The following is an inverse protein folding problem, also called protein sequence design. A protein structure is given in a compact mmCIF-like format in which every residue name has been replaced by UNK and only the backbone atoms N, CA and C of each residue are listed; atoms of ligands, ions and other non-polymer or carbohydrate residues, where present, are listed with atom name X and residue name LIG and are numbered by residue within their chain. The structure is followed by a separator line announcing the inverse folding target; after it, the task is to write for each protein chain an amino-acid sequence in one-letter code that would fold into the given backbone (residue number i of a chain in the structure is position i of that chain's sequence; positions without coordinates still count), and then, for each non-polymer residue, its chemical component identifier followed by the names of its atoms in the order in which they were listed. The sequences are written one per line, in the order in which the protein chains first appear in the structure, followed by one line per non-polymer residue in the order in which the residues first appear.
data_IF_222300479757
#
_entry.id   IF_222300479757
#
_cell.length_a   1.000
_cell.length_b   1.000
_cell.length_c   1.000
_cell.angle_alpha   90.00
_cell.angle_beta   90.00
_cell.angle_gamma   90.00
#
_symmetry.space_group_name_H-M   'P 1'
#
loop_
_entity.id
_entity.type
_entity.pdbx_description
1 polymer ?
#
# COMPACT_ATOMS: atom_id res chain seq x y z
N UNK A 1 47.54 84.49 31.14
CA UNK A 1 47.14 84.98 30.27
C UNK A 1 47.10 84.08 28.99
N UNK A 2 46.04 84.09 28.39
CA UNK A 2 45.98 83.51 27.49
C UNK A 2 45.22 81.62 27.54
N UNK A 3 43.81 81.27 27.62
CA UNK A 3 43.05 81.60 26.82
C UNK A 3 43.47 80.27 25.05
N UNK A 4 43.28 79.34 25.21
CA UNK A 4 42.06 78.71 23.91
C UNK A 4 41.40 77.61 23.92
N UNK A 5 40.21 77.75 23.81
CA UNK A 5 39.12 76.40 23.69
C UNK A 5 38.65 76.94 21.83
N UNK A 6 38.00 75.70 21.32
CA UNK A 6 37.83 74.48 21.22
C UNK A 6 37.91 73.27 20.08
N UNK A 7 37.53 72.26 20.07
CA UNK A 7 37.29 71.47 19.18
C UNK A 7 36.62 69.96 19.08
N UNK A 8 35.16 70.28 18.84
CA UNK A 8 34.50 68.90 18.85
C UNK A 8 35.11 67.79 17.79
N UNK A 9 35.28 66.65 18.01
CA UNK A 9 34.79 65.61 17.33
C UNK A 9 33.98 64.27 17.86
N UNK A 10 32.99 64.53 16.87
CA UNK A 10 31.71 63.51 16.47
C UNK A 10 32.87 62.22 16.68
N UNK A 11 32.74 61.16 17.12
CA UNK A 11 33.11 59.88 16.33
C UNK A 11 32.14 58.89 16.51
N UNK A 12 31.96 58.69 14.66
CA UNK A 12 30.55 57.51 14.18
C UNK A 12 30.31 56.58 15.27
N UNK A 13 29.14 56.67 15.09
CA UNK A 13 28.59 54.52 15.67
C UNK A 13 29.40 53.72 14.82
N UNK A 14 30.36 52.86 15.06
CA UNK A 14 30.51 51.63 14.26
C UNK A 14 29.77 50.85 14.52
N UNK A 15 28.70 50.60 13.92
CA UNK A 15 28.00 49.36 13.96
C UNK A 15 28.84 48.20 13.52
N UNK A 16 28.78 47.20 14.63
CA UNK A 16 29.08 46.00 14.81
C UNK A 16 28.39 45.18 13.87
N UNK A 17 28.53 45.08 12.64
CA UNK A 17 27.81 44.51 11.49
C UNK A 17 28.90 43.05 11.64
N UNK A 18 28.13 41.67 12.47
CA UNK A 18 28.28 40.28 11.98
C UNK A 18 29.90 40.14 11.69
N UNK A 19 30.66 38.89 12.53
CA UNK A 19 30.61 37.75 12.39
C UNK A 19 30.55 36.70 13.39
N UNK A 20 29.36 36.80 14.15
CA UNK A 20 29.05 35.95 15.16
C UNK A 20 27.83 34.33 14.76
N UNK A 21 28.06 33.92 13.88
CA UNK A 21 27.73 32.65 13.45
C UNK A 21 28.51 31.84 13.57
N UNK A 22 28.65 30.56 14.81
CA UNK A 22 29.22 29.64 15.09
C UNK A 22 28.31 28.37 14.11
N UNK A 23 29.41 28.30 13.46
CA UNK A 23 29.11 27.78 11.90
C UNK A 23 29.13 26.42 12.56
N UNK A 24 28.07 25.77 12.60
CA UNK A 24 28.47 24.17 12.47
C UNK A 24 28.80 23.79 11.29
N UNK A 25 29.86 22.49 11.12
CA UNK A 25 30.52 21.86 10.32
C UNK A 25 29.54 21.48 9.06
N UNK A 26 30.09 22.44 7.94
CA UNK A 26 29.09 21.55 6.49
C UNK A 26 29.05 20.25 6.86
N UNK A 27 27.50 20.01 6.86
CA UNK A 27 27.19 18.76 6.70
C UNK A 27 26.31 18.07 5.86
N UNK A 28 25.84 17.03 5.42
CA UNK A 28 25.23 16.52 4.19
C UNK A 28 23.64 15.47 5.67
N UNK A 29 22.80 15.75 5.26
CA UNK A 29 21.36 14.98 6.04
C UNK A 29 21.04 13.93 5.62
N UNK A 30 21.21 13.66 4.28
CA UNK A 30 20.86 13.02 3.15
C UNK A 30 21.67 11.62 3.79
N UNK A 31 21.45 10.50 4.29
CA UNK A 31 22.55 9.79 4.45
C UNK A 31 21.93 8.13 3.46
N UNK A 32 20.90 8.37 2.78
CA UNK A 32 20.31 7.26 1.74
C UNK A 32 19.29 7.74 1.47
N UNK A 33 19.08 6.87 0.19
CA UNK A 33 17.78 7.39 -0.87
C UNK A 33 16.89 6.22 -0.73
N UNK A 34 15.78 6.96 -0.75
CA UNK A 34 14.65 5.89 -0.80
C UNK A 34 14.47 5.01 -1.85
N UNK A 35 14.33 3.94 -1.99
CA UNK A 35 14.29 2.85 -3.20
C UNK A 35 13.22 3.57 -4.54
N UNK A 36 13.32 3.17 -5.42
CA UNK A 36 12.82 3.85 -6.50
C UNK A 36 12.28 2.56 -7.22
N UNK A 37 10.75 2.91 -7.90
CA UNK A 37 10.24 1.69 -8.57
C UNK A 37 9.79 1.95 -9.92
N UNK A 38 10.26 0.83 -10.48
CA UNK A 38 10.21 0.89 -11.93
C UNK A 38 9.17 1.41 -12.59
N UNK A 39 8.99 2.51 -13.47
CA UNK A 39 7.74 3.12 -13.89
C UNK A 39 6.83 3.75 -13.14
N UNK A 40 7.44 4.19 -11.95
CA UNK A 40 6.87 5.53 -11.09
C UNK A 40 7.52 6.25 -10.28
N UNK A 41 6.50 7.36 -10.07
CA UNK A 41 7.02 8.59 -10.15
C UNK A 41 8.24 8.86 -8.94
N UNK A 42 9.25 9.53 -9.19
CA UNK A 42 10.27 9.34 -7.96
C UNK A 42 10.86 10.45 -8.18
N UNK A 43 10.67 11.08 -6.07
CA UNK A 43 11.55 12.62 -5.87
C UNK A 43 11.92 12.57 -4.53
N UNK A 44 13.30 12.55 -4.94
CA UNK A 44 13.99 12.76 -3.51
C UNK A 44 14.57 14.10 -3.06
N UNK A 45 14.71 14.77 -1.97
CA UNK A 45 15.33 16.22 -1.76
C UNK A 45 16.92 15.88 -0.90
N UNK A 46 17.75 16.11 -1.33
CA UNK A 46 19.13 15.65 -0.52
C UNK A 46 19.06 17.63 0.12
N UNK A 47 19.60 17.62 1.48
CA UNK A 47 19.80 18.68 1.84
C UNK A 47 21.44 18.64 2.71
N UNK A 48 21.58 19.96 3.03
CA UNK A 48 22.62 20.03 3.69
C UNK A 48 22.30 20.74 4.66
N UNK A 49 23.36 21.44 5.85
CA UNK A 49 23.25 22.05 7.06
C UNK A 49 24.58 22.47 7.74
N UNK A 50 24.90 23.63 8.48
CA UNK A 50 26.20 24.02 9.17
C UNK A 50 26.37 25.18 7.61
N UNK A 51 28.07 25.17 7.68
CA UNK A 51 28.63 25.93 6.77
C UNK A 51 28.00 27.45 6.20
N UNK A 52 28.30 27.86 5.30
CA UNK A 52 27.79 29.13 4.19
C UNK A 52 27.02 29.28 3.48
N UNK A 53 25.86 29.71 3.64
CA UNK A 53 25.01 29.58 2.46
C UNK A 53 25.36 30.97 1.17
N UNK A 54 25.55 30.78 -0.09
CA UNK A 54 24.29 29.11 -0.28
C UNK A 54 24.95 28.13 -0.53
N UNK A 55 24.03 26.69 -1.17
CA UNK A 55 25.11 25.08 -1.02
C UNK A 55 24.62 25.39 -2.73
N UNK A 56 25.63 24.65 -3.32
CA UNK A 56 25.77 24.16 -4.62
C UNK A 56 25.75 22.67 -4.76
N UNK A 57 24.88 22.03 -4.89
CA UNK A 57 25.27 20.26 -5.13
C UNK A 57 25.51 20.17 -6.48
N UNK A 58 26.47 18.86 -6.11
CA UNK A 58 26.62 17.78 -7.72
C UNK A 58 26.29 16.88 -7.17
N UNK A 59 25.82 15.93 -8.64
CA UNK A 59 25.30 14.22 -8.13
C UNK A 59 26.41 13.62 -9.84
N UNK A 60 27.20 13.04 -9.00
CA UNK A 60 28.41 12.14 -9.66
C UNK A 60 27.70 10.54 -10.14
N UNK A 61 28.08 9.84 -10.56
CA UNK A 61 27.24 8.35 -10.96
C UNK A 61 26.32 8.88 -12.07
N UNK A 62 26.14 7.64 -13.19
CA UNK A 62 25.34 6.84 -13.59
C UNK A 62 23.47 7.01 -12.89
N UNK A 63 22.83 7.92 -13.52
CA UNK A 63 21.66 7.87 -13.12
C UNK A 63 20.61 6.57 -14.44
N UNK A 64 19.79 6.05 -13.46
CA UNK A 64 18.85 5.31 -13.95
C UNK A 64 18.25 6.01 -15.26
N UNK A 65 17.77 5.72 -16.66
CA UNK A 65 17.32 6.00 -17.60
C UNK A 65 15.58 6.84 -17.23
N UNK A 66 15.82 7.70 -17.79
CA UNK A 66 14.37 8.65 -17.02
C UNK A 66 14.58 9.40 -16.12
N UNK A 67 15.43 9.03 -14.52
CA UNK A 67 16.08 10.46 -14.20
C UNK A 67 16.75 10.96 -14.15
N UNK A 68 16.67 12.59 -13.15
CA UNK A 68 17.43 13.59 -13.50
C UNK A 68 17.94 14.46 -12.45
N UNK A 69 19.10 15.08 -11.91
CA UNK A 69 19.35 15.80 -10.65
C UNK A 69 19.45 17.09 -10.93
N UNK A 70 18.68 18.05 -10.13
CA UNK A 70 19.07 19.61 -10.35
C UNK A 70 18.74 20.11 -8.67
N UNK A 71 19.65 20.68 -8.21
CA UNK A 71 19.45 22.06 -7.27
C UNK A 71 19.17 20.84 -5.94
N UNK A 72 19.85 19.72 -5.86
CA UNK A 72 19.67 18.86 -4.22
C UNK A 72 18.59 18.15 -4.76
N UNK A 73 17.82 18.03 -5.81
CA UNK A 73 16.60 17.34 -5.86
C UNK A 73 16.77 16.22 -6.90
N UNK A 74 16.55 14.75 -6.77
CA UNK A 74 16.50 13.88 -8.03
C UNK A 74 14.93 13.03 -8.36
N UNK A 75 14.94 13.58 -9.35
CA UNK A 75 13.66 13.20 -10.23
C UNK A 75 13.33 12.70 -10.84
N UNK A 76 11.85 12.31 -11.55
CA UNK A 76 11.67 11.77 -12.99
C UNK A 76 11.20 10.26 -12.76
N UNK A 77 11.13 9.01 -13.73
CA UNK A 77 10.19 8.08 -13.67
C UNK A 77 11.78 7.39 -14.59
N UNK A 78 11.83 6.31 -13.61
CA UNK A 78 12.89 5.39 -14.20
C UNK A 78 12.50 4.25 -14.87
N UNK A 79 13.14 3.70 -15.90
CA UNK A 79 13.12 2.68 -16.64
C UNK A 79 13.44 1.50 -17.42
N UNK A 80 14.60 1.72 -15.95
CA UNK A 80 15.59 0.52 -15.96
C UNK A 80 15.72 0.19 -14.33
N UNK A 81 15.23 -1.16 -14.41
CA UNK A 81 15.61 -1.36 -12.70
C UNK A 81 17.28 -1.75 -12.33
N UNK A 82 18.00 -1.92 -10.75
CA UNK A 82 19.60 -1.90 -10.80
C UNK A 82 19.64 -0.80 -9.69
N UNK A 83 20.90 -1.54 -9.27
CA UNK A 83 21.56 -0.57 -8.23
C UNK A 83 22.55 0.33 -8.59
N UNK A 84 22.36 1.61 -8.38
CA UNK A 84 23.02 2.59 -8.88
C UNK A 84 23.66 3.58 -7.50
N UNK A 85 25.14 3.18 -7.93
CA UNK A 85 26.13 3.90 -6.86
C UNK A 85 26.32 5.60 -7.15
N UNK A 86 26.11 6.33 -6.27
CA UNK A 86 26.12 7.63 -6.69
C UNK A 86 26.65 8.46 -5.82
N UNK A 87 27.58 10.07 -5.69
CA UNK A 87 28.39 10.42 -5.27
C UNK A 87 27.62 11.80 -5.09
N UNK A 88 27.01 11.97 -4.25
CA UNK A 88 26.62 13.44 -3.66
C UNK A 88 27.81 13.73 -2.98
N UNK A 89 27.78 15.48 -3.73
CA UNK A 89 28.73 16.64 -3.14
C UNK A 89 27.65 17.20 -2.67
N UNK A 90 28.18 18.53 -1.86
CA UNK A 90 27.74 19.78 -1.74
C UNK A 90 29.44 20.47 -1.21
N UNK A 91 29.33 21.58 -1.67
CA UNK A 91 29.56 22.78 -1.21
C UNK A 91 29.00 23.90 -1.00
N UNK A 92 29.50 24.52 0.63
CA UNK A 92 28.63 26.24 0.68
C UNK A 92 29.99 27.58 0.18
N UNK A 93 29.25 28.69 0.30
CA UNK A 93 29.63 29.99 -0.32
C UNK A 93 31.13 30.28 0.40
N UNK A 94 32.07 29.86 1.20
CA UNK A 94 33.37 29.49 1.98
C UNK A 94 33.99 28.46 1.10
N UNK A 95 33.55 27.68 0.20
CA UNK A 95 34.40 26.72 -0.75
C UNK A 95 34.70 25.27 0.65
N UNK A 96 33.42 25.00 1.29
CA UNK A 96 34.11 24.22 2.19
C UNK A 96 33.10 22.96 1.49
N UNK A 97 33.68 21.99 1.32
CA UNK A 97 32.82 20.68 0.85
C UNK A 97 32.62 19.47 1.39
N UNK A 98 31.59 18.56 1.08
CA UNK A 98 31.25 17.50 1.77
C UNK A 98 31.04 16.36 0.82
N UNK A 99 30.85 15.46 0.45
CA UNK A 99 30.86 13.87 0.07
C UNK A 99 29.91 13.29 0.41
N UNK A 100 29.25 12.21 0.38
CA UNK A 100 27.99 11.45 0.37
C UNK A 100 28.27 10.62 -0.68
N UNK A 101 28.60 9.12 -0.26
CA UNK A 101 28.01 7.93 -0.64
C UNK A 101 26.65 7.47 -0.44
N UNK A 102 25.72 7.35 -2.03
CA UNK A 102 24.44 7.20 -1.49
C UNK A 102 24.35 5.77 -2.97
N UNK A 103 23.07 5.02 -3.01
CA UNK A 103 23.13 4.14 -3.53
C UNK A 103 21.73 3.99 -3.60
N UNK A 104 21.28 4.34 -4.88
CA UNK A 104 19.53 4.24 -5.62
C UNK A 104 19.38 3.20 -6.07
N UNK A 105 18.38 1.96 -5.21
CA UNK A 105 17.93 0.94 -5.87
C UNK A 105 16.47 1.02 -6.81
N UNK A 106 16.10 0.60 -8.23
CA UNK A 106 15.74 0.68 -8.85
C UNK A 106 14.78 -1.23 -8.67
N UNK A 107 14.00 -1.23 -8.26
CA UNK A 107 13.28 -2.51 -8.35
C UNK A 107 11.85 -2.06 -9.15
N UNK A 108 10.83 -3.49 -8.93
CA UNK A 108 9.43 -3.71 -9.04
C UNK A 108 9.15 -3.02 -8.11
N UNK A 109 7.90 -2.43 -8.28
CA UNK A 109 6.84 -1.77 -6.94
C UNK A 109 6.87 -3.04 -5.47
N UNK A 110 6.64 -2.77 -4.37
CA UNK A 110 6.58 -4.31 -3.74
C UNK A 110 4.97 -4.74 -4.15
N UNK A 111 4.47 -5.69 -4.09
CA UNK A 111 3.56 -6.64 -4.32
C UNK A 111 2.19 -5.73 -3.92
N UNK A 112 1.00 -5.64 -4.73
CA UNK A 112 -0.44 -5.05 -3.80
C UNK A 112 -0.62 -5.90 -2.43
N UNK A 113 -1.01 -5.04 -1.77
CA UNK A 113 -1.46 -5.30 -0.36
C UNK A 113 -3.02 -4.48 -0.15
N UNK A 114 -3.75 -5.05 1.03
CA UNK A 114 -5.01 -5.09 1.51
C UNK A 114 -4.62 -4.31 3.03
N UNK A 115 -3.97 -2.69 3.29
CA UNK A 115 -4.01 -2.15 4.57
C UNK A 115 -5.54 -1.67 4.99
N UNK A 116 -5.48 -2.51 6.32
CA UNK A 116 -6.74 -2.67 6.77
C UNK A 116 -7.00 -1.26 8.12
N UNK A 117 -7.49 -0.25 8.12
CA UNK A 117 -7.57 0.81 9.41
C UNK A 117 -8.66 0.60 10.32
N UNK A 118 -8.03 0.10 11.47
CA UNK A 118 -8.31 -0.82 12.50
C UNK A 118 -8.37 0.51 13.71
N UNK A 119 -9.44 0.77 14.63
CA UNK A 119 -8.82 1.72 15.62
C UNK A 119 -7.97 0.74 16.35
N UNK A 120 -7.25 1.60 17.21
CA UNK A 120 -5.65 0.61 17.93
C UNK A 120 -6.06 0.91 19.23
N UNK A 121 -7.16 1.09 19.80
CA UNK A 121 -7.53 0.72 21.53
C UNK A 121 -8.79 -0.12 21.43
N UNK A 122 -9.36 -0.37 22.76
CA UNK A 122 -10.47 -0.72 22.91
C UNK A 122 -11.57 -0.35 22.20
N UNK A 123 -12.99 -0.89 21.82
CA UNK A 123 -13.98 -0.26 20.84
C UNK A 123 -15.25 -0.89 21.86
N UNK A 124 -16.16 -0.43 22.09
CA UNK A 124 -17.27 -0.75 22.67
C UNK A 124 -18.23 -0.43 21.59
N UNK A 125 -18.66 0.15 20.87
CA UNK A 125 -19.46 1.05 19.75
C UNK A 125 -18.94 0.44 18.64
N UNK A 126 -20.08 0.35 17.58
CA UNK A 126 -19.82 0.54 16.00
C UNK A 126 -18.88 1.04 15.47
N UNK A 127 -17.76 0.81 14.91
CA UNK A 127 -16.73 0.96 14.10
C UNK A 127 -16.21 1.07 12.54
N UNK A 128 -16.45 2.06 11.95
CA UNK A 128 -15.68 1.38 10.10
C UNK A 128 -14.61 0.79 9.90
N UNK A 129 -14.62 -0.36 9.46
CA UNK A 129 -13.51 -1.06 8.91
C UNK A 129 -12.82 -0.52 7.51
N UNK A 130 -11.90 0.35 7.09
CA UNK A 130 -11.57 0.89 6.29
C UNK A 130 -10.62 -0.18 5.44
N UNK A 131 -10.80 -0.29 4.05
CA UNK A 131 -9.61 -0.93 3.60
C UNK A 131 -9.09 -0.71 2.32
N UNK A 132 -7.39 -0.36 2.23
CA UNK A 132 -7.13 0.35 1.09
C UNK A 132 -6.00 -0.49 0.32
N UNK A 133 -6.38 -0.11 -0.44
CA UNK A 133 -5.23 -1.08 -2.08
C UNK A 133 -3.86 0.00 -1.98
N UNK A 134 -2.96 -0.83 -1.81
CA UNK A 134 -1.46 -0.41 -1.27
C UNK A 134 -0.45 -1.16 -2.49
N UNK A 135 1.01 -0.24 -2.49
CA UNK A 135 2.08 -0.78 -2.98
C UNK A 135 2.23 -0.99 -4.29
N UNK A 136 0.74 -2.17 -5.00
CA UNK A 136 0.96 -1.39 -6.49
C UNK A 136 -0.17 -1.32 -6.83
N UNK A 137 -0.16 -1.35 -8.53
CA UNK A 137 -1.89 -1.56 -9.39
C UNK A 137 -2.61 -3.11 -8.94
N UNK A 138 -3.90 -2.98 -8.78
CA UNK A 138 -4.55 -4.06 -8.99
C UNK A 138 -5.57 -4.37 -9.49
N UNK A 139 -5.99 -5.24 -10.76
CA UNK A 139 -7.55 -5.41 -11.03
C UNK A 139 -8.60 -5.70 -10.03
N UNK A 140 -8.24 -6.31 -9.04
CA UNK A 140 -9.50 -6.64 -7.95
C UNK A 140 -8.43 -7.33 -6.96
N UNK A 141 -9.54 -7.93 -6.21
CA UNK A 141 -8.53 -9.20 -5.27
C UNK A 141 -9.45 -10.13 -4.46
N UNK A 142 -9.37 -10.89 -3.94
CA UNK A 142 -10.41 -12.12 -3.58
C UNK A 142 -9.82 -12.07 -1.82
N UNK A 143 -10.99 -11.99 -0.50
CA UNK A 143 -10.70 -11.67 0.40
C UNK A 143 -11.62 -12.50 1.03
N UNK A 144 -10.82 -13.31 2.67
CA UNK A 144 -11.58 -14.39 3.61
C UNK A 144 -10.72 -13.45 5.04
N UNK A 145 -12.48 -13.18 5.83
CA UNK A 145 -11.94 -12.82 7.14
C UNK A 145 -12.69 -13.30 7.84
N UNK A 146 -12.18 -13.30 9.10
CA UNK A 146 -12.90 -13.98 10.56
C UNK A 146 -13.23 -13.24 11.11
N UNK A 147 -14.42 -12.72 11.86
CA UNK A 147 -14.92 -11.71 12.46
C UNK A 147 -15.34 -11.63 14.17
N UNK A 148 -14.14 -12.09 14.60
CA UNK A 148 -14.29 -12.52 16.01
C UNK A 148 -14.98 -11.93 16.68
N UNK A 149 -16.09 -12.32 17.08
CA UNK A 149 -17.04 -11.04 18.21
C UNK A 149 -17.28 -9.77 17.78
N UNK A 150 -17.31 -9.89 16.34
CA UNK A 150 -17.39 -8.44 15.14
C UNK A 150 -18.94 -9.16 14.47
N UNK A 151 -19.85 -8.28 14.52
CA UNK A 151 -21.04 -8.27 13.16
C UNK A 151 -21.08 -7.25 12.19
N UNK A 152 -21.18 -7.95 11.34
CA UNK A 152 -20.67 -6.40 9.86
C UNK A 152 -22.17 -6.30 9.62
N UNK A 153 -22.19 -4.90 9.10
CA UNK A 153 -23.68 -4.17 8.87
C UNK A 153 -23.04 -4.34 6.81
N UNK A 154 -23.61 -5.10 6.40
CA UNK A 154 -23.49 -6.16 4.99
C UNK A 154 -24.18 -4.99 3.86
N UNK A 155 -25.54 -4.56 4.33
CA UNK A 155 -26.10 -3.41 3.70
C UNK A 155 -25.28 -2.08 3.81
N UNK A 156 -25.13 -1.68 4.36
CA UNK A 156 -23.86 -0.81 4.82
C UNK A 156 -22.42 -0.76 4.21
N UNK A 157 -22.16 -2.07 3.61
CA UNK A 157 -20.54 -1.84 2.57
C UNK A 157 -20.32 -0.97 1.71
N UNK A 158 -19.85 -0.05 1.51
CA UNK A 158 -19.36 1.03 0.17
C UNK A 158 -18.05 0.22 -0.23
N UNK A 159 -18.13 0.11 -2.05
CA UNK A 159 -17.02 -0.68 -2.48
C UNK A 159 -16.46 1.03 -3.67
N UNK A 160 -15.54 0.59 -3.29
CA UNK A 160 -15.01 1.54 -5.10
C UNK A 160 -15.49 1.35 -6.38
N UNK A 161 -15.60 -0.23 -6.45
CA UNK A 161 -16.60 -0.98 -7.61
C UNK A 161 -17.19 -1.16 -7.21
N UNK A 162 -18.74 -1.17 -8.49
CA UNK A 162 -19.98 -1.97 -8.24
C UNK A 162 -19.90 -3.40 -8.29
N UNK A 163 -18.80 -3.84 -9.02
CA UNK A 163 -18.45 -4.98 -9.12
C UNK A 163 -17.91 -5.66 -7.98
N UNK A 164 -18.80 -6.21 -6.72
CA UNK A 164 -18.29 -6.95 -5.85
C UNK A 164 -19.11 -7.89 -5.86
N UNK A 165 -18.50 -9.65 -5.11
CA UNK A 165 -19.54 -9.98 -4.19
C UNK A 165 -19.30 -10.12 -2.90
N UNK A 166 -20.28 -10.52 -2.15
CA UNK A 166 -20.04 -10.53 -0.57
C UNK A 166 -20.74 -11.92 0.27
N UNK A 167 -19.93 -12.07 1.07
CA UNK A 167 -21.25 -13.18 1.37
C UNK A 167 -20.43 -13.28 3.10
N UNK A 168 -21.46 -13.71 3.95
CA UNK A 168 -20.95 -13.68 5.73
C UNK A 168 -21.96 -14.88 5.83
N UNK A 169 -21.35 -15.76 6.52
CA UNK A 169 -21.59 -17.17 7.21
C UNK A 169 -21.58 -16.23 9.08
N UNK A 170 -22.56 -16.28 9.35
CA UNK A 170 -22.95 -16.18 10.52
C UNK A 170 -22.65 -17.14 12.15
N UNK A 171 -22.57 -18.56 11.12
CA UNK A 171 -22.12 -19.64 12.56
C UNK A 171 -20.33 -19.84 11.96
N UNK A 172 -19.86 -19.87 11.29
CA UNK A 172 -18.76 -19.77 11.28
C UNK A 172 -17.88 -18.05 11.22
N UNK A 173 -18.49 -17.38 11.52
CA UNK A 173 -18.61 -15.62 11.81
C UNK A 173 -16.82 -15.16 10.53
N UNK A 174 -17.34 -16.07 8.82
CA UNK A 174 -16.28 -15.88 7.64
C UNK A 174 -17.17 -14.49 6.89
N UNK A 175 -16.25 -13.65 6.96
CA UNK A 175 -16.72 -12.91 5.58
C UNK A 175 -15.70 -13.04 4.12
N UNK A 176 -16.72 -12.97 3.53
CA UNK A 176 -16.26 -13.51 2.37
C UNK A 176 -16.17 -12.10 1.56
N UNK A 177 -15.40 -11.30 0.39
CA UNK A 177 -15.70 -10.63 -0.17
C UNK A 177 -14.38 -10.70 -1.38
N UNK A 178 -14.85 -10.06 -2.90
CA UNK A 178 -14.15 -10.61 -3.81
C UNK A 178 -14.55 -9.19 -4.43
N UNK A 179 -13.89 -8.25 -4.89
CA UNK A 179 -13.79 -7.18 -5.86
C UNK A 179 -13.18 -7.08 -7.23
N UNK A 180 -14.12 -6.59 -8.10
CA UNK A 180 -12.94 -6.27 -9.26
C UNK A 180 -13.30 -4.59 -9.64
N UNK A 181 -12.14 -4.35 -9.94
CA UNK A 181 -11.80 -2.66 -10.73
C UNK A 181 -12.23 -2.94 -12.24
N UNK A 182 -12.78 -1.83 -12.83
CA UNK A 182 -12.84 -1.64 -14.26
C UNK A 182 -11.32 -1.12 -15.01
N UNK A 183 -10.71 -0.79 -13.91
CA UNK A 183 -9.50 0.12 -14.46
C UNK A 183 -8.44 -0.41 -12.99
N UNK A 184 -7.37 -0.34 -12.99
CA UNK A 184 -6.19 -0.49 -12.13
C UNK A 184 -6.37 0.30 -11.38
N UNK A 185 -5.80 -0.27 -9.84
CA UNK A 185 -6.37 0.47 -8.62
C UNK A 185 -4.70 0.10 -7.82
N UNK A 186 -4.78 1.74 -6.91
CA UNK A 186 -3.46 1.87 -6.33
C UNK A 186 -3.99 2.85 -5.35
N UNK A 187 -3.28 2.86 -4.23
CA UNK A 187 -3.60 3.81 -3.12
C UNK A 187 -4.96 4.39 -2.88
N UNK A 188 -5.79 3.77 -3.02
CA UNK A 188 -7.33 4.11 -3.24
C UNK A 188 -7.98 3.57 -1.96
N UNK A 189 -8.88 3.96 -1.18
CA UNK A 189 -9.72 3.28 -0.27
C UNK A 189 -10.66 1.91 -1.16
N UNK A 190 -10.44 0.67 -1.38
CA UNK A 190 -11.63 0.03 -1.88
C UNK A 190 -12.57 -0.63 -1.19
N UNK A 191 -12.85 -0.25 0.18
CA UNK A 191 -14.57 -0.87 0.37
C UNK A 191 -14.35 0.06 1.84
N UNK A 192 -15.13 0.24 2.49
CA UNK A 192 -15.88 1.08 4.09
C UNK A 192 -17.02 0.06 5.09
N UNK A 193 -16.65 -1.12 5.71
CA UNK A 193 -17.79 -1.36 6.33
C UNK A 193 -18.30 -1.26 7.71
N UNK A 194 -19.38 -1.10 8.30
CA UNK A 194 -19.57 -0.56 9.45
C UNK A 194 -19.24 -2.37 10.43
N UNK A 195 -18.36 -2.60 10.94
CA UNK A 195 -18.85 -3.45 12.41
C UNK A 195 -19.41 -3.19 13.77
N UNK A 196 -20.03 -4.02 14.16
CA UNK A 196 -20.44 -3.93 15.39
C UNK A 196 -19.94 -4.60 16.47
N UNK A 197 -18.88 -4.30 17.70
CA UNK A 197 -18.05 -5.39 18.31
C UNK A 197 -19.67 -5.96 19.42
N UNK A 198 -19.71 -7.00 19.70
CA UNK A 198 -20.55 -8.14 20.39
C UNK A 198 -20.46 -7.65 21.76
N UNK A 199 -18.69 -7.46 22.33
CA UNK A 199 -18.66 -6.96 23.22
C UNK A 199 -17.28 -6.56 23.52
N UNK A 200 -16.73 -5.92 24.49
CA UNK A 200 -15.87 -4.81 24.44
C UNK A 200 -14.02 -5.56 23.93
N UNK A 201 -13.42 -4.97 23.03
CA UNK A 201 -12.48 -5.86 22.44
C UNK A 201 -11.52 -4.45 21.59
N UNK A 202 -10.32 -5.45 21.45
CA UNK A 202 -9.35 -4.55 20.74
C UNK A 202 -9.17 -4.97 19.03
N UNK A 203 -9.93 -4.63 18.07
CA UNK A 203 -10.24 -5.25 16.73
C UNK A 203 -8.86 -5.82 16.19
N UNK A 204 -8.48 -6.44 15.85
CA UNK A 204 -7.20 -7.95 15.13
C UNK A 204 -8.04 -8.71 13.95
N UNK A 205 -7.79 -8.00 13.32
CA UNK A 205 -7.93 -8.61 11.59
C UNK A 205 -7.05 -9.13 10.92
N UNK A 206 -7.00 -10.74 10.25
CA UNK A 206 -5.65 -11.55 9.57
C UNK A 206 -6.72 -11.64 8.37
N UNK A 207 -7.29 -10.83 7.48
CA UNK A 207 -7.63 -11.81 6.31
C UNK A 207 -6.57 -12.30 5.21
N UNK A 208 -7.35 -13.18 4.92
CA UNK A 208 -6.47 -14.06 3.87
C UNK A 208 -6.70 -13.34 2.63
N UNK A 209 -6.14 -12.76 2.41
CA UNK A 209 -6.57 -11.89 0.19
C UNK A 209 -5.38 -12.85 -0.84
N UNK A 210 -6.03 -12.67 -2.24
CA UNK A 210 -5.46 -13.02 -3.14
C UNK A 210 -5.45 -11.77 -3.86
N UNK A 211 -4.81 -11.12 -4.51
CA UNK A 211 -4.37 -9.54 -5.73
C UNK A 211 -4.58 -10.67 -6.71
N UNK A 212 -5.00 -9.94 -7.80
CA UNK A 212 -4.89 -9.76 -9.13
C UNK A 212 -3.72 -8.98 -10.05
N UNK A 213 -3.41 -8.85 -11.41
CA UNK A 213 -2.46 -7.92 -11.36
C UNK A 213 -3.13 -7.21 -12.58
N UNK A 214 -2.65 -6.79 -13.73
CA UNK A 214 -2.95 -5.76 -14.49
C UNK A 214 -3.53 -6.71 -15.75
N UNK A 215 -3.21 -8.26 -15.72
CA UNK A 215 -3.51 -8.76 -16.80
C UNK A 215 -4.53 -10.02 -16.18
N UNK A 216 -4.90 -9.30 -14.93
CA UNK A 216 -5.93 -10.28 -14.54
C UNK A 216 -5.70 -11.85 -13.63
N UNK A 217 -4.25 -12.02 -13.31
CA UNK A 217 -3.29 -12.92 -13.37
C UNK A 217 -3.37 -13.43 -11.57
N UNK A 218 -3.41 -13.83 -10.81
CA UNK A 218 -3.23 -13.91 -9.63
C UNK A 218 -2.21 -13.80 -9.16
N UNK A 219 -1.86 -13.20 -8.00
CA UNK A 219 -0.51 -13.15 -7.38
C UNK A 219 -1.08 -14.03 -5.91
N UNK A 220 -0.34 -15.43 -6.22
CA UNK A 220 -0.87 -16.57 -5.46
C UNK A 220 -1.71 -17.04 -5.56
N UNK A 221 -1.74 -18.59 -5.05
CA UNK A 221 -3.10 -19.15 -5.04
C UNK A 221 -4.30 -18.54 -4.62
N UNK A 222 -5.42 -18.98 -5.99
CA UNK A 222 -6.69 -18.13 -5.75
C UNK A 222 -7.44 -19.00 -4.38
N UNK A 223 -8.46 -18.19 -3.80
CA UNK A 223 -9.35 -18.28 -3.00
C UNK A 223 -10.33 -19.36 -3.56
N UNK A 224 -11.17 -20.02 -2.82
CA UNK A 224 -11.81 -21.32 -3.46
C UNK A 224 -13.16 -20.33 -3.87
N UNK A 225 -13.50 -20.70 -5.08
CA UNK A 225 -14.75 -19.82 -5.66
C UNK A 225 -15.39 -21.30 -6.57
N UNK A 226 -16.57 -21.41 -6.98
CA UNK A 226 -17.24 -21.89 -7.78
C UNK A 226 -17.48 -21.70 -9.21
N UNK A 227 -17.41 -20.18 -8.97
CA UNK A 227 -16.36 -19.50 -10.49
C UNK A 227 -15.78 -19.06 -10.16
N UNK A 228 -14.78 -18.61 -11.17
CA UNK A 228 -13.22 -17.77 -11.69
C UNK A 228 -13.43 -16.71 -11.28
N UNK A 229 -12.76 -15.60 -10.88
CA UNK A 229 -12.56 -14.40 -11.05
C UNK A 229 -12.28 -13.50 -11.76
N UNK A 230 -12.17 -14.43 -12.69
CA UNK A 230 -12.30 -13.74 -14.63
C UNK A 230 -13.79 -12.94 -14.93
N UNK A 231 -14.65 -13.73 -14.35
CA UNK A 231 -16.28 -13.66 -14.54
C UNK A 231 -16.28 -12.51 -14.02
N UNK A 232 -16.18 -12.37 -12.95
CA UNK A 232 -16.61 -11.12 -12.16
C UNK A 232 -15.14 -9.39 -12.67
N UNK A 233 -14.61 -10.10 -12.84
CA UNK A 233 -13.37 -8.84 -13.89
C UNK A 233 -14.11 -8.82 -14.93
N UNK A 234 -14.54 -9.54 -15.97
CA UNK A 234 -15.08 -9.23 -17.17
C UNK A 234 -16.17 -8.30 -16.82
N UNK A 235 -17.07 -8.70 -15.84
CA UNK A 235 -18.59 -7.94 -15.32
C UNK A 235 -17.79 -6.43 -15.22
N UNK A 236 -16.86 -6.33 -14.68
CA UNK A 236 -16.40 -4.99 -13.56
C UNK A 236 -16.17 -4.26 -15.30
N UNK A 237 -15.39 -4.50 -15.70
CA UNK A 237 -14.21 -3.80 -17.42
C UNK A 237 -15.38 -3.58 -17.96
N UNK A 238 -16.68 -4.04 -18.06
CA UNK A 238 -17.70 -3.91 -18.70
C UNK A 238 -19.29 -2.99 -18.73
N UNK A 239 -19.03 -2.43 -17.40
CA UNK A 239 -20.16 -2.21 -16.13
C UNK A 239 -20.22 -0.95 -17.56
N UNK A 240 -21.74 -0.73 -17.36
CA UNK A 240 -22.51 0.32 -17.89
C UNK A 240 -22.57 0.32 -19.55
N UNK A 241 -22.09 -0.45 -20.58
CA UNK A 241 -21.80 -0.63 -21.89
C UNK A 241 -23.23 -1.42 -21.85
N UNK A 242 -23.27 -0.69 -22.93
CA UNK A 242 -24.77 -1.07 -23.61
C UNK A 242 -24.70 -1.82 -24.70
N UNK A 243 -25.77 -2.83 -25.60
CA UNK A 243 -25.69 -3.38 -26.76
C UNK A 243 -26.45 -4.65 -26.65
N UNK A 244 -26.41 -4.74 -28.19
CA UNK A 244 -27.09 -6.18 -28.87
C UNK A 244 -25.79 -7.18 -28.24
N UNK A 245 -26.23 -8.48 -27.63
CA UNK A 245 -25.37 -9.87 -27.54
C UNK A 245 -24.12 -9.71 -26.86
N UNK A 246 -24.12 -8.64 -25.84
CA UNK A 246 -22.66 -8.30 -24.91
C UNK A 246 -22.78 -9.91 -24.35
N UNK A 247 -21.61 -10.08 -24.11
CA UNK A 247 -21.07 -11.32 -23.18
C UNK A 247 -21.26 -11.75 -21.70
N UNK A 248 -20.94 -9.92 -21.34
CA UNK A 248 -21.55 -10.03 -19.42
C UNK A 248 -22.72 -9.63 -19.74
N UNK A 249 -23.70 -9.33 -20.50
CA UNK A 249 -25.29 -9.42 -20.38
C UNK A 249 -25.14 -10.62 -20.10
N UNK A 250 -25.55 -10.73 -19.06
CA UNK A 250 -26.28 -12.14 -18.25
C UNK A 250 -27.82 -12.37 -18.17
N UNK A 251 -28.05 -11.21 -18.15
CA UNK A 251 -29.63 -11.03 -17.95
C UNK A 251 -30.64 -10.97 -19.47
N UNK A 252 -29.75 -10.35 -20.35
CA UNK A 252 -30.12 -10.22 -21.69
C UNK A 252 -30.90 -8.55 -21.79
N UNK A 253 -31.25 -7.88 -20.86
CA UNK A 253 -31.39 -6.44 -20.57
C UNK A 253 -31.25 -5.31 -21.85
N UNK A 254 -29.68 -5.89 -22.30
CA UNK A 254 -28.75 -5.50 -23.49
C UNK A 254 -27.55 -4.18 -22.41
N UNK A 255 -28.00 -4.44 -21.11
CA UNK A 255 -26.89 -3.73 -20.67
C UNK A 255 -25.73 -4.23 -19.21
N UNK A 256 -24.74 -3.72 -19.48
CA UNK A 256 -24.10 -4.77 -18.10
C UNK A 256 -24.31 -3.73 -17.25
N UNK A 257 -24.62 -4.28 -15.69
CA UNK A 257 -24.51 -3.82 -14.53
C UNK A 257 -25.11 -4.80 -13.46
N UNK A 258 -26.22 -4.36 -12.14
CA UNK A 258 -26.16 -4.55 -11.34
C UNK A 258 -26.89 -5.88 -11.21
N UNK A 259 -27.87 -6.56 -12.58
CA UNK A 259 -28.65 -7.16 -12.46
C UNK A 259 -27.73 -8.72 -12.91
N UNK A 260 -26.60 -8.36 -13.79
CA UNK A 260 -26.10 -9.74 -14.37
C UNK A 260 -24.99 -9.75 -12.94
N UNK A 261 -24.64 -8.94 -12.03
CA UNK A 261 -23.41 -9.23 -10.84
C UNK A 261 -24.46 -10.30 -9.97
N UNK A 262 -25.75 -9.59 -9.87
CA UNK A 262 -26.08 -10.86 -9.14
C UNK A 262 -27.20 -12.10 -9.67
N UNK A 263 -27.16 -12.32 -10.87
CA UNK A 263 -27.10 -13.37 -11.39
C UNK A 263 -25.57 -13.91 -11.27
N UNK A 264 -24.60 -13.65 -11.44
CA UNK A 264 -22.88 -13.73 -11.38
C UNK A 264 -22.85 -14.24 -9.54
N UNK A 265 -23.61 -13.56 -8.85
CA UNK A 265 -23.31 -14.41 -7.45
C UNK A 265 -23.85 -14.73 -7.08
N UNK A 266 -24.78 -15.76 -7.79
CA UNK A 266 -25.57 -16.89 -7.68
C UNK A 266 -24.79 -18.03 -7.55
N UNK A 267 -24.18 -18.80 -6.48
CA UNK A 267 -23.68 -19.91 -6.05
C UNK A 267 -22.27 -19.46 -6.37
N UNK A 268 -21.23 -18.00 -6.50
CA UNK A 268 -20.26 -18.15 -6.30
C UNK A 268 -19.46 -18.30 -5.56
N UNK A 269 -19.67 -18.07 -4.19
CA UNK A 269 -19.24 -18.66 -3.23
C UNK A 269 -19.64 -20.26 -2.71
N UNK A 270 -18.76 -21.16 -2.37
CA UNK A 270 -19.34 -22.81 -2.19
C UNK A 270 -20.04 -22.47 -0.60
N UNK A 271 -21.01 -23.60 -0.59
CA UNK A 271 -21.64 -23.84 0.74
C UNK A 271 -20.15 -24.00 1.62
N UNK A 272 -20.79 -23.78 3.06
CA UNK A 272 -19.40 -24.69 3.98
C UNK A 272 -20.06 -26.32 3.79
N UNK A 273 -19.07 -26.87 3.62
CA UNK A 273 -19.00 -28.58 3.54
C UNK A 273 -19.70 -28.95 4.69
N UNK A 274 -20.86 -29.66 5.03
CA UNK A 274 -21.18 -30.68 6.22
C UNK A 274 -19.99 -31.47 6.60
N UNK A 275 -19.70 -31.36 7.35
CA UNK A 275 -18.69 -32.80 7.64
C UNK A 275 -19.09 -33.57 7.19
N UNK A 276 -19.00 -34.66 6.76
CA UNK A 276 -18.86 -35.87 6.37
C UNK A 276 -19.15 -37.00 7.85
N UNK A 277 -20.13 -37.38 8.22
CA UNK A 277 -19.94 -38.19 9.13
C UNK A 277 -18.96 -39.42 9.23
N UNK A 278 -17.61 -38.78 10.10
CA UNK A 278 -16.65 -39.76 10.05
C UNK A 278 -17.57 -41.40 9.84
N UNK A 279 -16.74 -42.29 9.02
CA UNK A 279 -17.02 -43.48 8.94
C UNK A 279 -16.16 -44.34 10.14
N UNK A 280 -17.50 -44.74 11.11
CA UNK A 280 -16.63 -45.50 12.31
C UNK A 280 -15.45 -46.39 11.85
N UNK A 281 -14.66 -46.03 12.37
CA UNK A 281 -13.34 -46.77 12.60
C UNK A 281 -13.19 -48.29 12.97
N UNK A 282 -13.25 -49.20 11.99
CA UNK A 282 -12.95 -50.50 12.48
C UNK A 282 -12.00 -51.24 13.56
N UNK A 283 -12.71 -50.97 14.88
CA UNK A 283 -12.71 -51.50 16.09
C UNK A 283 -12.38 -52.98 15.97
N UNK A 284 -11.28 -53.80 15.65
CA UNK A 284 -11.28 -55.24 15.71
C UNK A 284 -10.17 -56.02 16.36
N UNK A 285 -10.08 -55.44 17.20
CA UNK A 285 -8.51 -56.07 18.05
C UNK A 285 -8.93 -57.70 18.08
N UNK A 286 -8.11 -58.02 16.94
CA UNK A 286 -7.85 -59.76 17.80
C UNK A 286 -6.58 -59.83 18.15
N UNK A 287 -7.00 -59.94 19.75
CA UNK A 287 -5.61 -60.32 20.06
C UNK A 287 -5.90 -61.79 20.03
N UNK A 288 -5.07 -63.07 19.70
CA UNK A 288 -4.77 -64.08 19.63
C UNK A 288 -3.35 -64.24 20.13
N UNK A 289 -2.72 -65.08 20.92
CA UNK A 289 -2.11 -64.98 21.59
C UNK A 289 -1.49 -66.30 20.89
N UNK A 290 -0.01 -66.69 20.56
CA UNK A 290 0.54 -68.37 20.50
C UNK A 290 2.01 -68.08 20.64
N UNK A 291 2.56 -68.76 21.76
CA UNK A 291 3.35 -69.12 22.60
C UNK A 291 4.23 -70.39 22.07
N UNK A 292 5.38 -70.67 21.87
CA UNK A 292 6.41 -70.82 21.22
C UNK A 292 7.31 -71.44 22.36
N UNK A 293 7.59 -72.38 23.05
CA UNK A 293 8.89 -72.73 23.11
C UNK A 293 8.48 -74.54 23.86
N UNK A 294 9.62 -75.47 23.88
CA UNK A 294 10.93 -75.47 23.62
C UNK A 294 11.16 -75.82 22.06
#
# INVERSE_FOLDING_TARGET
MRKLWPLALLLAACGAQDVGAGLDPLRLTATSLPPAYLGEPYSASLAAEGGVRPYSFTLDGKLPEGLSFQGGRLFGVPKEKGSFPLLLTVEDAAKNSRAQRLTLTVSDPPPPRLALVLPPAQVEGPFLLLARVEGREAVGFQMEVRLADLEPDLAGLKALSPAHLLDYDPATRLLRLDMAFAKPVKDREAFRLLLTPQKPLVPRLSPKVVFYDKEGKPLGQPLPRSKPFSELLRLAQAWGREGKALKEDLDGDGKVGEADLRLLAQGYFPKPETPSPEAPGGGEGQASGEEQAP
#
